data_IF_489603649709
#
_entry.id   IF_489603649709
#
_cell.length_a   1.000
_cell.length_b   1.000
_cell.length_c   1.000
_cell.angle_alpha   90.00
_cell.angle_beta   90.00
_cell.angle_gamma   90.00
#
_symmetry.space_group_name_H-M   'P 1'
#
loop_
_entity.id
_entity.type
_entity.pdbx_description
1 polymer ?
#
# COMPACT_ATOMS: atom_id res chain seq x y z
N UNK A 1 -9.38 -14.19 18.94
CA UNK A 1 -8.25 -13.14 18.26
C UNK A 1 -8.33 -13.82 17.06
N UNK A 2 -8.00 -12.76 16.08
CA UNK A 2 -7.52 -13.45 14.59
C UNK A 2 -6.15 -13.85 14.62
N UNK A 3 -6.35 -14.81 13.86
CA UNK A 3 -4.80 -15.59 13.46
C UNK A 3 -3.79 -15.30 13.27
N UNK A 4 -2.47 -14.35 13.33
CA UNK A 4 -1.40 -13.93 12.60
C UNK A 4 -0.72 -14.57 12.86
N UNK A 5 0.02 -14.91 11.91
CA UNK A 5 1.25 -15.21 11.01
C UNK A 5 3.06 -14.76 10.72
N UNK A 6 4.17 -15.17 11.47
CA UNK A 6 5.17 -14.69 11.18
C UNK A 6 6.22 -15.27 10.51
N UNK A 7 7.75 -15.06 10.48
CA UNK A 7 8.55 -15.62 10.00
C UNK A 7 8.62 -17.35 9.95
N UNK A 8 8.54 -17.70 10.85
CA UNK A 8 8.36 -18.71 11.76
C UNK A 8 7.36 -19.92 11.24
N UNK A 9 6.14 -19.22 10.41
CA UNK A 9 5.03 -20.05 10.04
C UNK A 9 4.57 -19.59 8.08
N UNK A 10 5.79 -19.44 7.71
CA UNK A 10 5.61 -19.03 6.50
C UNK A 10 7.19 -19.57 5.50
N UNK A 11 7.06 -20.64 4.28
CA UNK A 11 8.11 -21.09 4.29
C UNK A 11 8.39 -20.32 2.40
N UNK A 12 9.55 -19.90 2.10
CA UNK A 12 9.65 -19.51 0.73
C UNK A 12 9.98 -20.67 -0.22
N UNK A 13 10.00 -21.86 0.23
CA UNK A 13 10.05 -22.96 -0.29
C UNK A 13 8.83 -23.55 -1.24
N UNK A 14 7.50 -22.93 -0.85
CA UNK A 14 6.12 -22.98 -1.62
C UNK A 14 6.62 -22.37 -3.15
N UNK A 15 7.12 -21.28 -2.99
CA UNK A 15 7.80 -20.43 -3.90
C UNK A 15 8.94 -21.30 -4.82
N UNK A 16 9.54 -21.86 -4.54
CA UNK A 16 10.58 -22.64 -5.10
C UNK A 16 10.32 -23.17 -6.20
N UNK A 17 11.05 -22.96 -7.70
CA UNK A 17 10.64 -23.33 -8.69
C UNK A 17 9.89 -22.80 -9.95
N UNK A 18 8.97 -21.84 -8.78
CA UNK A 18 8.22 -21.15 -9.49
C UNK A 18 8.30 -20.00 -10.16
N UNK A 19 7.66 -19.97 -10.96
CA UNK A 19 7.46 -18.14 -11.36
C UNK A 19 6.68 -17.64 -10.85
N UNK A 20 6.68 -16.09 -10.14
CA UNK A 20 6.30 -15.43 -10.04
C UNK A 20 5.77 -14.34 -10.86
N UNK A 21 4.25 -14.03 -11.80
CA UNK A 21 4.05 -13.00 -12.45
C UNK A 21 3.36 -11.54 -11.92
N UNK A 22 4.09 -10.76 -11.75
CA UNK A 22 3.64 -9.06 -11.32
C UNK A 22 2.90 -8.58 -12.45
N UNK A 23 1.57 -8.35 -12.20
CA UNK A 23 0.95 -7.66 -13.97
C UNK A 23 0.14 -6.90 -13.06
N UNK A 24 1.06 -5.58 -13.60
CA UNK A 24 0.84 -4.42 -13.20
C UNK A 24 2.28 -3.23 -12.30
N UNK A 25 3.17 -2.71 -12.74
CA UNK A 25 3.82 -1.70 -12.32
C UNK A 25 3.90 -0.30 -11.77
N UNK A 26 2.74 -0.47 -10.76
CA UNK A 26 2.25 0.30 -10.06
C UNK A 26 3.14 0.91 -8.85
N UNK A 27 2.46 1.28 -7.74
CA UNK A 27 3.08 1.71 -6.30
C UNK A 27 3.25 0.22 -5.82
N UNK A 28 2.42 -0.44 -5.53
CA UNK A 28 2.42 -1.96 -5.07
C UNK A 28 3.45 -2.52 -5.83
N UNK A 29 3.00 -2.55 -7.20
CA UNK A 29 3.46 -3.54 -8.48
C UNK A 29 5.00 -3.43 -7.77
N UNK A 30 5.44 -2.13 -8.16
CA UNK A 30 7.09 -2.08 -7.82
C UNK A 30 7.57 -2.55 -6.64
N UNK A 31 7.33 -2.33 -5.70
CA UNK A 31 7.70 -2.51 -4.42
C UNK A 31 7.78 -4.32 -4.00
N UNK A 32 6.58 -4.80 -4.29
CA UNK A 32 6.28 -5.90 -4.01
C UNK A 32 7.27 -7.09 -5.33
N UNK A 33 7.18 -6.96 -6.51
CA UNK A 33 8.23 -7.41 -7.29
C UNK A 33 9.44 -7.43 -7.20
N UNK A 34 10.44 -5.78 -6.73
CA UNK A 34 11.85 -5.87 -6.22
C UNK A 34 11.53 -7.03 -5.04
N UNK A 35 10.77 -6.57 -4.20
CA UNK A 35 11.05 -7.43 -2.54
C UNK A 35 10.71 -9.00 -2.84
N UNK A 36 10.12 -9.86 -3.40
CA UNK A 36 10.23 -11.04 -3.86
C UNK A 36 11.75 -11.31 -4.76
N UNK A 37 11.74 -10.50 -5.47
CA UNK A 37 13.15 -10.78 -6.32
C UNK A 37 14.31 -10.54 -5.35
N UNK A 38 15.06 -9.59 -4.65
CA UNK A 38 15.16 -9.83 -3.71
C UNK A 38 15.56 -11.22 -2.53
N UNK A 39 14.35 -11.91 -2.41
CA UNK A 39 14.32 -12.52 -1.65
C UNK A 39 14.42 -14.20 -2.39
N UNK A 40 15.37 -13.97 -3.58
CA UNK A 40 15.29 -14.93 -4.55
C UNK A 40 14.46 -15.77 -5.12
N UNK A 41 12.76 -14.95 -5.01
CA UNK A 41 12.42 -15.76 -6.00
C UNK A 41 12.09 -14.67 -7.69
N UNK A 42 11.98 -15.98 -8.61
CA UNK A 42 12.10 -15.63 -9.45
C UNK A 42 10.91 -14.99 -10.38
N UNK A 43 10.57 -13.51 -10.63
CA UNK A 43 9.71 -12.52 -10.94
C UNK A 43 9.64 -11.75 -12.68
N UNK A 44 8.25 -12.35 -13.08
CA UNK A 44 8.30 -11.37 -14.20
C UNK A 44 7.25 -10.53 -14.21
N UNK A 45 7.23 -9.40 -14.70
CA UNK A 45 6.44 -8.15 -14.23
C UNK A 45 6.03 -7.78 -15.86
N UNK A 46 4.73 -7.56 -15.72
CA UNK A 46 4.02 -7.36 -17.00
C UNK A 46 3.51 -5.95 -16.83
N UNK A 47 3.78 -5.44 -17.78
CA UNK A 47 3.52 -3.99 -18.09
C UNK A 47 3.31 -3.00 -19.54
N UNK A 48 2.56 -2.88 -19.63
CA UNK A 48 2.29 -2.30 -21.27
C UNK A 48 3.16 -0.94 -20.84
N UNK A 49 3.95 -1.55 -22.77
CA UNK A 49 5.02 -0.47 -23.41
C UNK A 49 4.59 0.97 -23.49
N UNK A 50 5.27 2.15 -23.80
CA UNK A 50 5.10 3.20 -23.73
C UNK A 50 4.49 4.22 -22.81
N UNK A 51 4.53 3.79 -21.68
CA UNK A 51 4.34 4.23 -19.88
C UNK A 51 5.42 4.85 -19.21
N UNK A 52 5.29 5.55 -18.15
CA UNK A 52 6.70 5.68 -17.23
C UNK A 52 6.80 4.73 -16.18
N UNK A 53 5.43 3.78 -15.89
CA UNK A 53 5.73 2.52 -15.44
C UNK A 53 6.47 1.40 -16.03
N UNK A 54 6.90 1.23 -17.16
CA UNK A 54 7.43 0.34 -18.14
C UNK A 54 8.91 0.82 -17.90
N UNK A 55 8.78 1.87 -18.41
CA UNK A 55 10.30 2.75 -18.20
C UNK A 55 11.20 2.65 -16.82
N UNK A 56 10.18 2.51 -15.72
CA UNK A 56 10.56 2.38 -14.66
C UNK A 56 10.85 1.09 -13.96
N UNK A 57 10.45 -0.34 -14.24
CA UNK A 57 10.19 -1.16 -14.60
C UNK A 57 11.75 -2.03 -14.84
N UNK A 58 11.54 -1.34 -16.90
CA UNK A 58 13.67 -1.79 -17.17
C UNK A 58 14.68 -0.64 -16.04
N UNK A 59 14.43 0.21 -15.92
CA UNK A 59 15.74 1.08 -14.73
C UNK A 59 15.63 0.24 -13.76
N UNK A 60 14.99 -0.43 -13.13
CA UNK A 60 14.67 -1.43 -12.04
C UNK A 60 15.24 -3.28 -12.62
N UNK A 61 15.69 -3.12 -14.03
CA UNK A 61 16.42 -4.45 -14.44
C UNK A 61 15.64 -5.57 -14.74
N UNK A 62 14.13 -5.01 -14.80
CA UNK A 62 13.08 -5.93 -15.17
C UNK A 62 13.23 -6.24 -17.07
N UNK A 63 12.87 -7.20 -17.78
CA UNK A 63 12.18 -7.02 -19.26
C UNK A 63 11.17 -7.07 -18.69
N UNK A 64 9.64 -6.04 -19.00
CA UNK A 64 8.41 -6.15 -19.01
C UNK A 64 7.95 -6.90 -20.01
N UNK A 65 6.94 -7.63 -20.09
CA UNK A 65 6.27 -8.59 -20.97
C UNK A 65 4.53 -7.94 -21.30
N UNK A 66 3.68 -8.41 -21.78
CA UNK A 66 2.48 -8.82 -22.04
C UNK A 66 2.13 -9.73 -20.87
N UNK A 67 0.81 -9.20 -20.31
CA UNK A 67 -0.10 -10.07 -19.49
C UNK A 67 -0.25 -11.08 -20.04
N UNK A 68 -0.37 -11.49 -21.36
CA UNK A 68 -1.07 -13.24 -21.59
C UNK A 68 0.67 -13.56 -21.70
N UNK A 69 1.65 -12.69 -21.70
CA UNK A 69 2.81 -13.16 -21.66
C UNK A 69 3.74 -14.61 -20.40
N UNK A 70 2.66 -12.98 -19.43
CA UNK A 70 3.63 -13.39 -18.26
C UNK A 70 2.28 -14.38 -17.67
N UNK A 71 1.30 -14.70 -17.77
CA UNK A 71 0.05 -15.62 -17.14
C UNK A 71 0.54 -16.79 -18.52
N UNK A 72 1.01 -17.02 -19.19
CA UNK A 72 1.43 -18.10 -19.81
C UNK A 72 2.34 -19.26 -18.98
N UNK A 73 3.47 -17.92 -18.89
CA UNK A 73 4.67 -18.46 -18.05
C UNK A 73 4.84 -18.95 -16.61
N UNK A 74 4.08 -17.84 -15.82
CA UNK A 74 4.20 -18.25 -14.39
C UNK A 74 3.24 -19.39 -13.66
N UNK A 75 3.33 -19.49 -12.77
CA UNK A 75 2.44 -20.59 -11.85
C UNK A 75 1.35 -19.80 -10.69
N UNK A 76 2.40 -18.35 -10.68
CA UNK A 76 1.45 -17.51 -9.59
C UNK A 76 1.50 -16.11 -10.55
N UNK A 77 0.42 -16.25 -10.37
CA UNK A 77 -0.40 -14.79 -11.48
C UNK A 77 -0.41 -13.45 -10.18
N UNK A 78 0.38 -12.62 -10.23
CA UNK A 78 -0.56 -11.48 -9.05
C UNK A 78 -1.08 -10.43 -9.35
N UNK A 79 -2.23 -9.96 -9.37
CA UNK A 79 -2.61 -8.84 -9.96
C UNK A 79 -2.56 -6.67 -9.62
N UNK A 80 -2.12 -6.40 -9.78
CA UNK A 80 -1.30 -5.42 -8.94
C UNK A 80 -2.16 -3.94 -9.92
N UNK A 81 -2.54 -4.01 -11.07
CA UNK A 81 -2.93 -2.83 -11.77
C UNK A 81 -4.49 -1.89 -11.36
N UNK A 82 -4.94 -1.32 -11.12
CA UNK A 82 -6.43 -1.00 -10.81
C UNK A 82 -7.28 -1.21 -10.95
N UNK A 83 -8.68 -1.35 -9.97
CA UNK A 83 -9.28 -2.28 -9.74
C UNK A 83 -10.00 -2.66 -11.13
N UNK A 84 -10.40 -0.84 -11.26
CA UNK A 84 -11.58 -1.11 -12.59
C UNK A 84 -10.54 -1.26 -14.43
N UNK A 85 -9.93 -2.00 -14.19
CA UNK A 85 -8.99 -2.36 -15.30
C UNK A 85 -8.56 -3.91 -14.82
N UNK A 86 -8.70 -4.42 -13.85
CA UNK A 86 -8.24 -5.68 -13.53
C UNK A 86 -9.28 -6.49 -14.40
N UNK A 87 -10.17 -6.93 -14.72
CA UNK A 87 -11.72 -7.62 -15.19
C UNK A 87 -11.01 -7.64 -16.90
N UNK A 88 -10.84 -6.54 -17.39
CA UNK A 88 -10.49 -6.44 -19.01
C UNK A 88 -9.28 -7.74 -18.78
N UNK A 89 -8.31 -6.95 -18.39
CA UNK A 89 -6.48 -7.32 -18.09
C UNK A 89 -6.94 -9.44 -17.90
N UNK A 90 -7.61 -9.38 -16.88
CA UNK A 90 -7.84 -11.00 -16.65
C UNK A 90 -8.76 -12.06 -17.82
N UNK A 91 -9.89 -11.10 -18.37
CA UNK A 91 -10.49 -11.76 -19.39
C UNK A 91 -9.59 -11.94 -20.78
N UNK A 92 -9.15 -10.62 -21.19
CA UNK A 92 -8.35 -10.31 -22.43
C UNK A 92 -7.11 -11.43 -22.53
N UNK A 93 -6.79 -10.75 -21.02
CA UNK A 93 -4.92 -11.57 -21.32
C UNK A 93 -4.34 -12.80 -20.03
N UNK A 94 -5.52 -12.73 -19.56
CA UNK A 94 -4.75 -14.01 -18.00
C UNK A 94 -5.77 -15.46 -18.35
N UNK A 95 -6.89 -15.03 -18.53
CA UNK A 95 -8.09 -15.99 -18.19
C UNK A 95 -7.82 -17.18 -19.25
N UNK A 96 -7.24 -16.88 -20.61
CA UNK A 96 -6.72 -17.91 -21.48
C UNK A 96 -5.68 -18.64 -20.92
N UNK A 97 -4.77 -18.37 -19.96
CA UNK A 97 -3.51 -18.54 -19.53
C UNK A 97 -3.75 -19.47 -18.46
N UNK A 98 -4.63 -19.25 -17.79
CA UNK A 98 -4.99 -20.42 -16.51
C UNK A 98 -5.09 -21.78 -16.73
N UNK A 99 -4.35 -22.35 -16.49
CA UNK A 99 -4.32 -23.65 -16.15
C UNK A 99 -4.53 -24.06 -14.58
N UNK A 100 -4.91 -25.86 -14.36
CA UNK A 100 -4.90 -26.01 -13.49
C UNK A 100 -4.00 -26.33 -12.77
N UNK A 101 -4.10 -25.80 -11.04
CA UNK A 101 -2.92 -25.92 -10.44
C UNK A 101 -1.92 -24.52 -10.43
N UNK A 102 -2.86 -23.50 -11.28
CA UNK A 102 -2.05 -22.10 -10.92
C UNK A 102 -2.78 -21.25 -9.89
N UNK A 103 -2.04 -20.85 -9.66
CA UNK A 103 -2.82 -19.41 -8.07
C UNK A 103 -2.50 -18.09 -9.07
N UNK A 104 -3.58 -17.44 -8.55
CA UNK A 104 -4.08 -16.23 -8.80
C UNK A 104 -4.31 -15.49 -7.66
N UNK A 105 -2.99 -14.25 -7.96
CA UNK A 105 -3.19 -13.50 -6.87
C UNK A 105 -3.61 -12.04 -6.47
N UNK A 106 -4.15 -11.41 -5.39
CA UNK A 106 -4.47 -9.99 -5.33
C UNK A 106 -4.09 -9.56 -4.08
N UNK A 107 -3.82 -8.09 -4.21
CA UNK A 107 -3.71 -7.18 -2.80
C UNK A 107 -4.78 -6.57 -2.61
N UNK A 108 -6.06 -6.23 -3.13
CA UNK A 108 -7.35 -5.99 -2.77
C UNK A 108 -8.07 -7.00 -3.00
N UNK A 109 -9.76 -7.35 -2.34
CA UNK A 109 -10.34 -8.17 -2.80
C UNK A 109 -11.25 -7.77 -3.66
N UNK A 110 -11.59 -6.63 -3.80
CA UNK A 110 -12.31 -5.88 -5.02
C UNK A 110 -13.10 -6.38 -5.88
N UNK A 111 -12.04 -7.37 -7.15
CA UNK A 111 -12.77 -7.92 -8.21
C UNK A 111 -13.22 -8.89 -8.39
N UNK A 112 -12.51 -9.85 -7.28
CA UNK A 112 -13.33 -10.94 -6.75
C UNK A 112 -14.51 -10.93 -6.13
N UNK A 113 -14.75 -10.27 -4.94
CA UNK A 113 -15.67 -9.81 -4.31
C UNK A 113 -16.84 -9.75 -4.50
N UNK A 114 -16.58 -8.65 -5.43
CA UNK A 114 -17.75 -8.20 -6.29
C UNK A 114 -18.11 -8.88 -7.60
N UNK A 115 -17.36 -9.76 -7.78
CA UNK A 115 -17.42 -10.88 -8.91
C UNK A 115 -17.12 -10.36 -10.46
N UNK A 116 -16.62 -9.31 -10.42
CA UNK A 116 -15.94 -9.04 -11.90
C UNK A 116 -14.65 -9.77 -12.28
N UNK A 117 -14.47 -10.44 -11.53
CA UNK A 117 -13.24 -11.74 -11.98
C UNK A 117 -13.94 -12.99 -11.15
N UNK A 118 -14.18 -13.77 -12.25
CA UNK A 118 -14.71 -15.06 -11.69
C UNK A 118 -13.41 -16.46 -12.11
N UNK A 119 -12.73 -16.58 -11.42
CA UNK A 119 -11.96 -17.97 -11.63
C UNK A 119 -12.39 -19.09 -12.15
N UNK A 120 -11.22 -19.86 -12.46
CA UNK A 120 -12.33 -21.07 -12.89
C UNK A 120 -11.55 -22.45 -11.28
N UNK A 121 -12.38 -23.33 -11.63
CA UNK A 121 -12.69 -23.96 -10.05
C UNK A 121 -11.16 -24.65 -9.98
N UNK A 122 -10.49 -25.17 -10.76
CA UNK A 122 -9.22 -25.99 -10.87
C UNK A 122 -7.90 -24.78 -10.77
N UNK A 123 -8.22 -23.68 -9.73
CA UNK A 123 -7.00 -22.65 -9.89
C UNK A 123 -7.09 -22.07 -8.19
N UNK A 124 -6.09 -21.85 -7.54
CA UNK A 124 -5.91 -21.40 -6.22
C UNK A 124 -6.53 -19.92 -6.58
N UNK A 125 -7.08 -19.02 -5.22
CA UNK A 125 -7.54 -17.71 -5.46
C UNK A 125 -7.15 -16.97 -4.05
N UNK A 126 -6.16 -16.29 -3.84
CA UNK A 126 -5.34 -15.64 -2.86
C UNK A 126 -5.18 -14.48 -2.65
N UNK A 127 -5.33 -13.95 -1.37
CA UNK A 127 -5.08 -12.69 -1.17
C UNK A 127 -3.93 -12.01 -0.23
N UNK A 128 -2.59 -11.21 -0.36
CA UNK A 128 -1.94 -10.49 0.14
C UNK A 128 -1.93 -9.03 0.21
N UNK A 129 -2.88 -8.41 1.35
CA UNK A 129 -2.89 -6.95 1.07
C UNK A 129 -1.61 -6.14 2.17
N UNK A 130 -0.63 -5.67 1.95
CA UNK A 130 -0.19 -4.79 2.77
C UNK A 130 -0.80 -3.75 3.50
N UNK A 131 -0.36 -3.53 4.59
CA UNK A 131 -1.28 -2.28 5.25
C UNK A 131 -0.52 -1.01 5.14
N UNK A 132 0.44 -0.39 4.23
CA UNK A 132 0.51 0.39 3.40
C UNK A 132 1.17 0.45 2.48
N UNK A 133 1.56 1.67 1.74
CA UNK A 133 1.85 1.58 0.56
C UNK A 133 3.01 1.32 -0.03
N UNK A 134 3.16 0.89 -1.14
CA UNK A 134 4.40 0.27 -2.03
C UNK A 134 5.46 0.53 -1.83
N UNK A 135 5.82 1.96 -1.61
CA UNK A 135 7.15 2.91 -1.47
C UNK A 135 7.52 2.05 0.13
N UNK A 136 6.83 2.25 1.27
CA UNK A 136 6.96 2.14 2.51
C UNK A 136 7.33 0.63 2.70
N UNK A 137 6.50 -0.27 1.99
CA UNK A 137 6.53 -2.01 1.83
C UNK A 137 8.20 -1.86 1.07
N UNK A 138 8.29 -0.90 0.61
CA UNK A 138 9.83 -0.95 -0.52
C UNK A 138 11.17 -0.96 0.87
N UNK A 139 10.44 0.32 1.58
CA UNK A 139 12.04 0.68 2.18
C UNK A 139 12.19 0.18 3.96
N UNK A 140 10.85 -0.07 4.02
CA UNK A 140 10.58 -1.45 5.57
C UNK A 140 11.69 -2.65 5.40
N UNK A 141 11.38 -2.95 4.19
CA UNK A 141 11.99 -4.48 3.57
C UNK A 141 13.33 -4.38 3.57
N UNK A 142 13.94 -2.90 2.63
CA UNK A 142 15.68 -3.01 2.83
C UNK A 142 16.12 -2.92 4.26
N UNK A 143 15.88 -2.04 5.14
CA UNK A 143 15.69 -1.51 6.48
C UNK A 143 15.30 -2.95 7.35
N UNK A 144 15.01 -4.02 7.04
CA UNK A 144 15.58 -5.45 7.59
C UNK A 144 14.11 -5.76 8.37
N UNK A 145 13.21 -4.72 8.22
CA UNK A 145 11.60 -4.39 8.94
C UNK A 145 10.60 -5.04 7.65
N UNK A 146 9.39 -5.18 8.19
CA UNK A 146 8.43 -5.15 7.36
C UNK A 146 6.72 -4.15 7.46
N UNK A 147 5.98 -4.25 6.23
CA UNK A 147 4.45 -4.06 6.38
C UNK A 147 3.54 -4.73 6.76
N UNK A 148 2.99 -4.69 7.90
CA UNK A 148 2.07 -6.06 8.32
C UNK A 148 1.14 -5.87 7.14
N UNK A 149 0.22 -7.52 6.69
CA UNK A 149 0.22 -7.58 5.84
C UNK A 149 -1.77 -8.28 6.51
N UNK A 150 -3.18 -8.29 5.89
CA UNK A 150 -3.97 -9.29 5.33
C UNK A 150 -3.30 -10.56 4.64
N UNK A 151 -4.10 -11.80 5.25
CA UNK A 151 -3.62 -13.25 4.19
C UNK A 151 -5.62 -13.78 4.11
N UNK A 152 -5.93 -13.98 2.82
CA UNK A 152 -7.00 -14.67 2.50
C UNK A 152 -6.82 -15.66 1.65
N UNK A 153 -7.70 -17.03 2.07
CA UNK A 153 -7.94 -17.44 0.47
C UNK A 153 -9.39 -17.99 0.20
N UNK A 154 -9.73 -16.72 -0.97
CA UNK A 154 -10.92 -17.30 -2.27
C UNK A 154 -11.55 -18.93 -2.14
N UNK A 155 -10.22 -19.26 -2.63
CA UNK A 155 -10.35 -20.97 -3.51
C UNK A 155 -9.28 -21.44 -3.39
N UNK A 156 -9.18 -22.69 -2.58
CA UNK A 156 -7.82 -23.25 -2.59
C UNK A 156 -7.84 -24.57 -3.15
N UNK A 157 -7.99 -24.61 -4.75
CA UNK A 157 -8.16 -26.11 -5.56
C UNK A 157 -7.35 -27.18 -5.29
N UNK A 158 -5.83 -26.51 -4.76
CA UNK A 158 -4.65 -27.54 -5.06
C UNK A 158 -4.63 -27.93 -3.62
N UNK A 159 -4.72 -27.21 -2.31
CA UNK A 159 -4.70 -27.69 -1.11
C UNK A 159 -3.59 -27.27 -0.48
N UNK A 160 -2.86 -26.56 -1.28
CA UNK A 160 -1.32 -25.53 -1.43
C UNK A 160 -1.91 -23.78 -1.10
N UNK A 161 -3.29 -23.24 -1.49
CA UNK A 161 -3.15 -22.06 -1.77
C UNK A 161 -2.79 -21.11 -0.17
N UNK A 162 -2.74 -21.50 0.65
CA UNK A 162 -2.59 -20.67 2.16
C UNK A 162 -1.09 -20.64 2.06
N UNK A 163 -0.54 -21.61 1.50
CA UNK A 163 1.04 -21.89 1.77
C UNK A 163 1.95 -20.85 0.80
N UNK A 164 1.13 -20.61 -0.23
CA UNK A 164 1.54 -20.06 -1.33
C UNK A 164 1.22 -18.34 -1.04
N UNK A 165 0.51 -18.17 -0.34
CA UNK A 165 0.23 -16.95 0.06
C UNK A 165 0.68 -16.80 1.19
N UNK A 166 1.14 -17.56 2.04
CA UNK A 166 1.94 -17.10 2.79
C UNK A 166 3.50 -16.89 2.79
N UNK A 167 4.12 -17.87 1.62
CA UNK A 167 5.39 -17.78 1.03
C UNK A 167 5.68 -16.27 0.16
N UNK A 168 4.37 -15.69 -0.45
CA UNK A 168 3.88 -14.49 -0.97
C UNK A 168 4.63 -13.43 -0.05
N UNK A 169 3.66 -13.31 1.14
CA UNK A 169 3.94 -12.41 2.07
C UNK A 169 5.43 -12.50 2.69
N UNK A 170 5.53 -13.25 2.94
CA UNK A 170 6.92 -13.75 3.41
C UNK A 170 8.29 -12.73 2.44
N UNK A 171 7.86 -13.35 1.48
CA UNK A 171 8.96 -13.22 0.10
C UNK A 171 8.74 -11.42 0.02
N UNK A 172 7.60 -10.77 0.13
CA UNK A 172 7.64 -8.84 0.37
C UNK A 172 7.94 -8.56 2.15
N UNK A 173 8.48 -9.26 2.48
CA UNK A 173 9.30 -9.17 4.21
C UNK A 173 7.52 -8.66 4.75
N UNK A 174 6.13 -8.78 4.75
CA UNK A 174 5.26 -8.73 5.55
C UNK A 174 5.31 -9.54 6.93
N UNK A 175 5.65 -10.71 6.85
CA UNK A 175 5.90 -11.75 8.27
C UNK A 175 6.59 -10.98 9.15
N UNK A 176 7.80 -10.67 8.73
CA UNK A 176 8.22 -9.86 9.67
C UNK A 176 7.88 -8.58 11.04
N UNK A 177 6.46 -8.17 10.23
CA UNK A 177 5.66 -7.53 10.94
C UNK A 177 4.28 -8.40 11.55
N UNK A 178 4.09 -9.10 10.92
CA UNK A 178 2.99 -10.27 11.16
C UNK A 178 1.73 -9.65 10.14
N UNK A 179 1.18 -11.07 9.60
CA UNK A 179 -0.14 -11.39 9.04
C UNK A 179 -1.28 -11.68 9.15
N UNK A 180 -1.86 -11.28 9.51
CA UNK A 180 -3.81 -11.55 9.51
C UNK A 180 -4.35 -12.27 8.75
N UNK A 181 -4.58 -13.64 9.25
CA UNK A 181 -5.46 -13.86 8.31
C UNK A 181 -7.07 -13.26 8.18
N UNK A 182 -7.58 -13.25 7.48
CA UNK A 182 -8.79 -12.39 7.07
C UNK A 182 -9.81 -13.71 5.84
N UNK A 183 -10.76 -12.50 5.41
CA UNK A 183 -11.67 -12.95 4.39
C UNK A 183 -11.75 -11.57 3.24
N UNK A 184 -11.73 -12.22 2.16
CA UNK A 184 -12.03 -11.32 0.45
C UNK A 184 -12.65 -10.47 1.09
N UNK A 185 -14.00 -10.73 2.10
CA UNK A 185 -15.41 -10.17 2.01
C UNK A 185 -14.33 -8.54 3.22
N UNK A 186 -14.03 -9.33 4.31
CA UNK A 186 -13.67 -8.03 4.92
C UNK A 186 -12.70 -7.66 4.67
N UNK A 187 -11.88 -7.89 4.07
CA UNK A 187 -10.25 -7.31 3.27
C UNK A 187 -11.20 -5.87 2.61
N UNK A 188 -11.95 -6.37 1.82
CA UNK A 188 -12.72 -5.44 0.46
C UNK A 188 -13.45 -4.23 1.32
N UNK A 189 -13.97 -4.68 2.19
CA UNK A 189 -15.20 -3.95 3.36
C UNK A 189 -14.56 -3.05 3.70
N UNK A 190 -13.31 -3.08 4.69
CA UNK A 190 -12.59 -2.61 5.23
C UNK A 190 -11.33 -1.90 5.02
N UNK A 191 -11.11 -2.25 3.93
CA UNK A 191 -9.99 -1.30 3.02
C UNK A 191 -11.23 -0.07 2.18
N UNK A 192 -11.91 -0.38 1.34
CA UNK A 192 -12.75 0.86 1.02
C UNK A 192 -12.95 1.26 1.87
N UNK A 193 -13.72 1.44 3.42
CA UNK A 193 -14.72 2.05 4.11
C UNK A 193 -13.45 2.47 5.07
N UNK A 194 -12.01 2.30 5.35
CA UNK A 194 -10.80 2.73 5.46
C UNK A 194 -10.38 4.04 4.81
N UNK A 195 -10.43 3.79 3.28
CA UNK A 195 -10.37 4.83 2.39
C UNK A 195 -11.37 6.43 2.26
N UNK A 196 -12.11 5.55 2.27
CA UNK A 196 -13.37 6.75 2.42
C UNK A 196 -13.58 7.27 3.69
N UNK A 197 -13.67 6.91 4.34
CA UNK A 197 -13.94 7.35 6.19
C UNK A 197 -13.26 8.03 6.20
N UNK A 198 -11.64 7.24 6.72
CA UNK A 198 -11.02 7.97 7.34
C UNK A 198 -9.61 8.46 6.70
N UNK A 199 -9.02 7.46 6.20
CA UNK A 199 -7.42 7.52 5.34
C UNK A 199 -7.05 8.20 4.88
N UNK A 200 -8.03 8.40 3.44
CA UNK A 200 -8.16 9.57 2.07
C UNK A 200 -9.54 10.68 2.02
N UNK A 201 -10.94 9.93 2.27
CA UNK A 201 -11.89 10.69 2.01
C UNK A 201 -11.68 11.86 3.67
N UNK A 202 -12.35 11.14 4.41
CA UNK A 202 -12.64 12.05 5.80
C UNK A 202 -11.42 12.99 6.41
N UNK A 203 -9.78 12.23 6.36
CA UNK A 203 -8.78 13.49 6.38
C UNK A 203 -8.85 14.52 5.71
N UNK A 204 -8.86 14.79 4.49
CA UNK A 204 -9.12 15.19 3.30
C UNK A 204 -9.88 16.43 3.29
N UNK A 205 -10.88 15.62 3.62
CA UNK A 205 -12.50 16.82 4.12
C UNK A 205 -12.39 17.89 5.79
N UNK A 206 -11.52 17.52 6.46
CA UNK A 206 -11.74 17.61 8.09
C UNK A 206 -10.17 18.82 7.37
N UNK A 207 -8.88 18.22 6.79
CA UNK A 207 -8.11 19.26 6.45
C UNK A 207 -8.95 20.30 5.66
N UNK A 208 -9.27 19.89 5.08
CA UNK A 208 -10.18 21.27 4.01
C UNK A 208 -11.15 22.07 4.69
N UNK A 209 -11.68 21.46 5.56
CA UNK A 209 -12.75 22.52 6.76
C UNK A 209 -12.38 23.55 7.62
N UNK A 210 -10.85 22.65 7.78
CA UNK A 210 -10.31 23.29 8.98
C UNK A 210 -9.59 24.83 8.08
N UNK A 211 -9.10 24.21 7.50
CA UNK A 211 -8.13 25.44 6.60
C UNK A 211 -9.54 26.67 6.04
N UNK A 212 -10.07 26.14 5.46
CA UNK A 212 -11.34 27.15 5.47
C UNK A 212 -11.78 27.83 6.31
N UNK A 213 -12.08 27.30 7.06
CA UNK A 213 -12.89 27.53 8.72
C UNK A 213 -11.99 29.09 8.93
N UNK A 214 -10.47 29.46 9.09
CA UNK A 214 -9.37 29.99 9.49
C UNK A 214 -9.19 30.86 8.75
N UNK A 215 -8.90 30.51 7.41
CA UNK A 215 -9.15 31.36 6.00
C UNK A 215 -10.04 32.67 6.25
N UNK A 216 -11.35 31.96 6.29
CA UNK A 216 -12.93 32.61 6.49
C UNK A 216 -12.84 33.51 7.50
N UNK A 217 -12.22 33.27 8.54
CA UNK A 217 -12.21 33.89 10.00
C UNK A 217 -10.72 35.38 9.77
N UNK A 218 -10.08 35.33 8.55
CA UNK A 218 -9.23 36.28 8.19
C UNK A 218 -7.46 35.70 8.77
N UNK A 219 -7.69 35.29 8.98
CA UNK A 219 -6.38 34.14 9.46
C UNK A 219 -5.54 34.16 8.21
N UNK A 220 -4.22 34.01 8.58
CA UNK A 220 -2.99 33.99 6.95
C UNK A 220 -3.28 32.64 6.27
N UNK A 221 -3.48 32.49 5.16
CA UNK A 221 -3.18 30.93 4.42
C UNK A 221 -2.34 30.23 4.87
N UNK A 222 -1.19 30.77 5.07
CA UNK A 222 0.11 30.17 5.43
C UNK A 222 0.13 29.40 6.86
N UNK A 223 -0.50 29.93 7.61
CA UNK A 223 -0.76 29.78 8.84
C UNK A 223 -1.50 28.54 9.30
N UNK A 224 -2.67 28.50 8.57
CA UNK A 224 -4.17 27.64 8.56
C UNK A 224 -2.98 26.85 8.20
N UNK A 225 -2.62 26.55 6.95
CA UNK A 225 -2.19 25.46 6.25
C UNK A 225 -1.16 24.50 7.13
N UNK A 226 -0.16 25.00 8.18
CA UNK A 226 0.54 24.86 9.28
C UNK A 226 -0.08 24.15 9.87
N UNK A 227 -1.35 24.69 10.86
CA UNK A 227 -1.86 24.39 12.07
C UNK A 227 -2.48 22.82 11.44
N UNK A 228 -3.41 22.91 10.36
CA UNK A 228 -4.36 21.82 10.30
C UNK A 228 -3.89 21.02 8.98
N UNK A 229 -2.84 21.02 8.39
CA UNK A 229 -1.97 20.17 7.15
C UNK A 229 -0.66 19.55 7.85
N UNK A 230 0.12 20.62 7.56
CA UNK A 230 1.81 20.23 7.97
C UNK A 230 1.98 19.54 9.14
N UNK A 231 1.62 20.14 10.53
CA UNK A 231 1.53 19.63 11.66
C UNK A 231 0.31 18.09 12.01
N UNK A 232 -0.72 17.74 11.40
CA UNK A 232 -1.07 16.61 11.75
C UNK A 232 -0.15 15.47 11.40
N UNK A 233 0.82 15.89 10.49
CA UNK A 233 1.35 14.86 10.02
C UNK A 233 2.18 14.60 11.52
N UNK A 234 2.59 15.09 11.62
CA UNK A 234 3.66 14.85 13.19
C UNK A 234 2.79 14.55 14.37
N UNK A 235 1.66 15.25 14.17
CA UNK A 235 0.59 14.29 15.43
C UNK A 235 0.02 12.70 15.19
N UNK A 236 -0.22 12.57 14.08
CA UNK A 236 -0.31 10.84 12.99
C UNK A 236 0.65 10.10 13.53
N UNK A 237 2.21 10.67 13.54
CA UNK A 237 3.10 9.60 14.14
C UNK A 237 3.59 9.06 15.58
N UNK A 238 2.99 10.15 16.31
CA UNK A 238 2.64 10.17 17.27
C UNK A 238 1.60 9.25 17.86
N UNK A 239 0.57 9.32 16.98
CA UNK A 239 -0.29 8.40 17.72
C UNK A 239 -0.52 6.88 16.48
N UNK A 240 0.59 6.75 15.58
CA UNK A 240 1.26 5.56 15.03
C UNK A 240 1.95 4.40 15.74
N UNK A 241 2.95 5.40 16.81
CA UNK A 241 4.19 5.00 17.62
C UNK A 241 3.18 4.68 18.88
N UNK A 242 1.99 4.90 19.39
CA UNK A 242 2.60 4.94 20.64
C UNK A 242 0.43 5.18 21.09
N UNK A 243 -0.21 4.71 19.57
CA UNK A 243 -2.22 4.75 20.15
C UNK A 243 -2.04 6.46 20.40
N UNK A 244 -3.12 6.53 20.74
CA UNK A 244 -4.46 8.06 20.94
C UNK A 244 -3.60 8.46 22.07
N UNK A 245 -3.57 7.44 23.12
CA UNK A 245 -3.04 7.68 24.29
C UNK A 245 -1.70 7.97 24.25
N UNK A 246 -0.67 7.53 23.37
CA UNK A 246 1.06 8.05 23.12
C UNK A 246 1.03 8.94 22.87
N UNK A 247 -0.25 10.01 21.72
CA UNK A 247 -0.24 11.46 21.52
C UNK A 247 -0.42 11.84 22.54
N UNK A 248 -1.38 11.72 23.43
CA UNK A 248 -2.01 12.45 24.67
C UNK A 248 -0.54 12.88 25.72
N UNK A 249 0.20 11.83 25.50
CA UNK A 249 1.56 12.10 26.58
C UNK A 249 2.31 13.23 26.36
N UNK A 250 2.41 13.22 24.95
CA UNK A 250 2.99 14.17 24.21
C UNK A 250 2.74 15.62 24.32
N UNK A 251 1.39 15.76 23.88
CA UNK A 251 1.23 16.95 23.81
C UNK A 251 0.79 17.88 25.13
N UNK A 252 0.29 19.00 24.92
CA UNK A 252 0.34 19.86 26.42
C UNK A 252 -1.19 19.86 27.01
N UNK A 253 -1.66 20.06 27.84
CA UNK A 253 -2.74 19.83 28.77
C UNK A 253 -4.00 20.62 27.86
N UNK A 254 -3.60 21.83 27.28
CA UNK A 254 -4.30 22.54 26.29
C UNK A 254 -4.58 21.89 25.52
N UNK A 255 -3.94 21.13 24.68
CA UNK A 255 -4.84 20.10 23.36
C UNK A 255 -5.15 19.40 23.57
N UNK A 256 -5.01 18.45 25.26
CA UNK A 256 -5.78 17.21 25.14
C UNK A 256 -6.76 17.59 25.88
N UNK A 257 -7.11 18.76 26.43
CA UNK A 257 -8.42 19.25 26.68
C UNK A 257 -9.37 19.51 25.47
N UNK A 258 -8.95 19.95 24.67
CA UNK A 258 -9.41 20.59 22.89
C UNK A 258 -9.82 18.91 22.27
N UNK A 259 -8.84 17.88 22.52
CA UNK A 259 -9.16 16.82 22.00
C UNK A 259 -10.32 15.97 22.44
N UNK A 260 -10.32 16.22 24.01
CA UNK A 260 -11.40 15.39 24.44
C UNK A 260 -12.59 15.73 24.37
N UNK A 261 -12.72 17.30 24.80
CA UNK A 261 -13.77 18.28 24.92
C UNK A 261 -14.38 18.88 23.88
N UNK A 262 -13.46 18.89 22.59
CA UNK A 262 -13.87 19.62 20.86
C UNK A 262 -13.85 18.67 20.08
N UNK A 263 -13.52 17.79 20.11
CA UNK A 263 -13.34 16.99 19.13
C UNK A 263 -14.76 15.73 19.07
N UNK A 264 -15.60 15.48 19.77
CA UNK A 264 -16.96 15.25 19.98
C UNK A 264 -17.81 15.55 19.28
N UNK A 265 -17.59 17.48 19.33
CA UNK A 265 -18.13 18.36 18.27
C UNK A 265 -18.15 18.57 17.39
N UNK A 266 -16.80 18.12 16.59
CA UNK A 266 -16.49 17.90 15.04
C UNK A 266 -16.84 17.02 14.46
N UNK A 267 -16.95 15.40 15.13
CA UNK A 267 -17.04 14.17 14.84
C UNK A 267 -18.14 13.68 16.04
N UNK A 268 -19.52 14.47 15.58
CA UNK A 268 -20.63 13.91 16.17
C UNK A 268 -21.07 12.98 15.77
N UNK A 269 -22.22 12.20 16.15
CA UNK A 269 -23.47 11.09 15.87
C UNK A 269 -23.44 11.29 14.45
N UNK A 270 -24.01 12.42 13.87
CA UNK A 270 -24.25 12.47 12.36
C UNK A 270 -22.83 11.66 11.30
N UNK A 271 -21.57 12.48 12.07
CA UNK A 271 -20.42 12.14 11.04
C UNK A 271 -20.41 10.70 11.53
N UNK A 272 -20.66 9.57 12.55
CA UNK A 272 -20.57 8.64 13.04
C UNK A 272 -21.81 7.80 12.25
N UNK A 273 -23.24 8.14 11.95
CA UNK A 273 -24.11 7.84 11.11
C UNK A 273 -23.79 8.04 9.38
N UNK A 274 -23.06 9.00 9.23
CA UNK A 274 -22.90 9.23 7.68
C UNK A 274 -21.79 8.17 7.29
N UNK A 275 -20.37 7.32 8.26
CA UNK A 275 -19.67 6.82 8.17
C UNK A 275 -20.27 5.07 8.22
N UNK A 276 -21.95 4.73 8.78
CA UNK A 276 -22.52 3.56 8.94
C UNK A 276 -23.21 3.68 7.21
N UNK A 277 -23.52 4.48 7.24
CA UNK A 277 -24.33 4.89 5.51
C UNK A 277 -23.03 3.83 4.19
N UNK A 278 -22.03 4.94 4.47
CA UNK A 278 -20.80 4.30 3.62
C UNK A 278 -20.53 3.47 3.98
N UNK A 279 -20.72 2.29 4.99
CA UNK A 279 -20.40 1.08 4.85
C UNK A 279 -21.47 0.30 4.28
N UNK A 280 -22.64 0.49 4.70
CA UNK A 280 -23.85 -0.75 3.97
C UNK A 280 -23.80 -0.18 2.48
N UNK A 281 -23.27 1.09 1.57
CA UNK A 281 -23.45 1.12 0.55
C UNK A 281 -21.97 0.44 -0.37
N UNK A 282 -21.08 0.06 0.87
CA UNK A 282 -19.80 -0.63 0.22
C UNK A 282 -20.33 -2.47 0.57
N UNK A 283 -20.86 -2.57 1.43
CA UNK A 283 -21.71 -3.68 1.80
C UNK A 283 -22.80 -4.52 1.12
N UNK A 284 -23.51 -3.24 0.68
CA UNK A 284 -24.23 -3.62 -0.81
C UNK A 284 -23.58 -3.61 -2.34
N UNK A 285 -22.79 -3.47 -2.31
CA UNK A 285 -21.79 -3.25 -3.69
C UNK A 285 -22.44 -1.95 -4.36
N UNK A 286 -22.99 -0.99 -4.19
CA UNK A 286 -23.53 0.04 -4.49
C UNK A 286 -22.68 0.95 -4.68
N UNK A 287 -21.39 1.46 -4.07
CA UNK A 287 -19.69 1.91 -4.02
C UNK A 287 -19.57 1.34 -5.24
N UNK A 288 -19.33 -0.11 -5.81
CA UNK A 288 -18.93 -0.42 -6.61
C UNK A 288 -19.10 -0.75 -8.09
N UNK A 289 -20.66 -0.59 -7.93
CA UNK A 289 -20.91 -0.32 -9.32
C UNK A 289 -21.04 1.01 -9.92
N UNK A 290 -21.56 2.11 -8.85
CA UNK A 290 -21.17 3.32 -9.29
C UNK A 290 -19.51 3.75 -9.66
N UNK A 291 -19.13 3.05 -9.05
CA UNK A 291 -17.30 3.42 -9.59
C UNK A 291 -16.53 3.10 -10.67
N UNK A 292 -17.51 1.55 -11.15
CA UNK A 292 -17.30 0.96 -12.62
C UNK A 292 -17.69 1.22 -13.45
N UNK A 293 -19.74 2.11 -13.03
CA UNK A 293 -19.89 2.70 -14.08
C UNK A 293 -19.39 4.24 -15.02
N UNK A 294 -19.01 4.93 -13.64
CA UNK A 294 -17.82 6.19 -13.77
C UNK A 294 -16.76 5.59 -14.84
N UNK A 295 -16.40 4.76 -14.22
CA UNK A 295 -14.78 4.36 -15.06
C UNK A 295 -15.45 4.31 -16.43
N UNK A 296 -16.57 3.45 -16.78
CA UNK A 296 -16.81 2.78 -18.01
C UNK A 296 -17.29 4.32 -18.85
N UNK A 297 -17.90 5.26 -18.39
CA UNK A 297 -18.34 6.30 -18.86
C UNK A 297 -17.27 7.58 -19.18
N UNK A 298 -15.93 6.81 -18.78
CA UNK A 298 -14.61 7.49 -19.27
C UNK A 298 -14.22 8.55 -17.91
N UNK A 299 -14.88 8.81 -16.44
CA UNK A 299 -14.80 9.19 -15.24
C UNK A 299 -14.74 10.91 -15.35
N UNK A 300 -15.96 10.91 -16.14
CA UNK A 300 -16.44 12.56 -16.36
C UNK A 300 -16.41 13.28 -14.43
N UNK A 301 -17.32 12.87 -13.67
CA UNK A 301 -16.93 13.23 -12.36
C UNK A 301 -16.10 13.14 -11.52
N UNK A 302 -15.14 11.81 -11.60
CA UNK A 302 -13.89 12.15 -11.00
C UNK A 302 -13.09 13.11 -11.42
N UNK A 303 -12.81 13.32 -13.01
CA UNK A 303 -11.74 14.47 -13.35
C UNK A 303 -12.47 15.81 -12.87
N UNK A 304 -13.61 15.79 -12.62
CA UNK A 304 -14.31 17.16 -12.23
C UNK A 304 -14.14 17.55 -11.07
N UNK A 305 -14.30 16.52 -10.37
CA UNK A 305 -14.03 16.76 -8.68
C UNK A 305 -12.38 16.30 -8.33
N UNK A 306 -11.71 16.13 -8.86
CA UNK A 306 -10.12 16.21 -9.08
C UNK A 306 -9.51 17.59 -9.44
N UNK A 307 -9.94 18.21 -10.56
CA UNK A 307 -9.87 19.46 -10.85
C UNK A 307 -10.03 20.76 -9.90
N UNK A 308 -11.84 20.09 -9.48
CA UNK A 308 -12.04 20.99 -8.13
C UNK A 308 -10.83 21.15 -6.90
N UNK A 309 -10.26 20.04 -6.75
CA UNK A 309 -9.28 19.60 -5.91
C UNK A 309 -7.90 20.48 -5.66
N UNK A 310 -7.36 20.14 -6.49
CA UNK A 310 -6.57 20.74 -7.53
C UNK A 310 -6.27 22.24 -7.61
N UNK A 311 -7.12 22.63 -7.94
CA UNK A 311 -7.52 24.11 -7.57
C UNK A 311 -7.94 25.09 -6.28
N UNK A 312 -7.83 24.05 -5.39
CA UNK A 312 -8.16 24.53 -4.22
C UNK A 312 -7.38 25.68 -3.56
N UNK A 313 -7.06 26.93 -2.61
CA UNK A 313 -6.20 27.37 -1.66
C UNK A 313 -5.51 27.02 -1.13
N UNK A 314 -5.63 25.52 -0.62
CA UNK A 314 -4.52 24.62 0.48
C UNK A 314 -3.25 24.46 -0.82
N UNK A 315 -3.83 23.71 -1.94
CA UNK A 315 -2.87 23.32 -2.27
C UNK A 315 -1.54 24.31 -3.22
N UNK A 316 -2.41 25.29 -3.59
CA UNK A 316 -1.33 26.66 -4.23
C UNK A 316 -0.47 27.03 -2.57
N UNK A 317 -1.48 27.28 -1.62
CA UNK A 317 -0.39 27.47 -0.89
C UNK A 317 0.95 26.38 0.04
N UNK A 318 -0.06 25.54 -0.16
CA UNK A 318 0.96 23.94 0.08
C UNK A 318 2.43 24.02 -0.71
N UNK A 319 1.52 24.48 -1.84
CA UNK A 319 3.37 23.84 -2.78
C UNK A 319 3.84 25.29 -2.42
N UNK A 320 3.99 26.24 -2.24
CA UNK A 320 5.07 27.04 -1.86
C UNK A 320 5.33 26.73 -0.53
N UNK A 321 4.85 25.95 0.49
CA UNK A 321 5.58 26.42 1.77
C UNK A 321 6.12 25.09 1.98
N UNK A 322 5.83 23.83 1.20
CA UNK A 322 6.71 22.65 0.92
C UNK A 322 7.90 23.11 0.08
N UNK A 323 7.92 24.04 -0.54
CA UNK A 323 9.30 24.43 -1.71
C UNK A 323 10.47 24.88 -0.49
N UNK A 324 9.62 25.99 1.17
CA UNK A 324 10.64 25.90 1.98
C UNK A 324 11.42 24.62 2.22
N UNK A 325 10.86 23.11 1.95
CA UNK A 325 11.45 22.02 2.81
C UNK A 325 11.44 21.07 2.24
N UNK A 326 12.75 21.11 1.35
CA UNK A 326 13.30 20.39 0.08
C UNK A 326 13.61 18.94 0.67
N UNK A 327 13.60 18.98 1.68
CA UNK A 327 13.70 17.30 2.29
C UNK A 327 12.52 16.77 2.21
N UNK A 328 11.32 17.49 2.43
CA UNK A 328 9.93 16.72 2.22
C UNK A 328 9.81 16.40 0.89
N UNK A 329 10.25 17.09 -0.18
CA UNK A 329 9.93 17.06 -1.91
C UNK A 329 10.96 15.78 -1.86
N UNK A 330 11.81 15.56 -1.69
CA UNK A 330 12.91 14.35 -1.68
C UNK A 330 12.62 13.03 -1.45
N UNK A 331 11.77 12.59 -0.16
CA UNK A 331 10.86 11.78 -0.05
C UNK A 331 9.69 11.57 -0.59
N UNK A 332 9.04 12.50 -1.13
CA UNK A 332 8.14 12.14 -2.06
C UNK A 332 8.04 11.75 -3.58
N UNK A 333 9.76 11.74 -3.80
CA UNK A 333 9.59 11.19 -5.26
C UNK A 333 10.12 9.54 -5.37
N UNK A 334 9.35 8.95 -6.41
CA UNK A 334 9.51 7.69 -6.62
C UNK A 334 10.76 7.13 -6.98
N UNK A 335 11.35 8.38 -7.14
CA UNK A 335 12.99 8.29 -7.65
C UNK A 335 14.06 7.93 -6.03
N UNK A 336 13.56 8.41 -5.23
CA UNK A 336 14.21 8.23 -4.01
C UNK A 336 14.74 7.07 -3.27
N UNK A 337 14.51 6.14 -3.86
CA UNK A 337 14.81 4.51 -2.94
C UNK A 337 15.49 3.76 -3.82
N UNK A 338 16.53 4.19 -4.47
CA UNK A 338 17.94 4.08 -4.80
C UNK A 338 18.88 4.45 -4.42
N UNK A 339 19.08 3.93 -2.74
CA UNK A 339 19.80 3.62 -2.14
C UNK A 339 21.25 2.69 -2.62
N UNK A 340 21.73 2.51 -3.15
CA UNK A 340 22.97 1.67 -3.72
C UNK A 340 23.44 0.98 -1.94
N UNK A 341 23.79 0.03 -1.62
CA UNK A 341 23.99 -0.55 -0.51
C UNK A 341 25.54 -0.09 -0.65
N UNK A 342 25.87 0.85 0.00
CA UNK A 342 27.48 1.50 0.86
C UNK A 342 28.25 0.40 0.95
N UNK A 343 29.51 -0.17 0.22
CA UNK A 343 30.21 -1.71 0.72
C UNK A 343 30.53 -0.87 1.94
N UNK A 344 30.48 -1.68 3.01
CA UNK A 344 31.00 -1.53 4.40
C UNK A 344 32.47 -1.39 4.12
N UNK A 345 33.45 -0.47 4.81
CA UNK A 345 34.79 -0.75 4.83
C UNK A 345 35.34 -2.03 5.49
N UNK A 346 35.88 -3.15 4.74
CA UNK A 346 36.38 -3.77 5.30
C UNK A 346 37.41 -3.45 6.57
N UNK A 347 36.93 -4.26 7.86
CA UNK A 347 38.16 -4.09 8.76
C UNK A 347 39.20 -4.25 8.38
N UNK A 348 40.54 -2.91 8.19
CA UNK A 348 41.83 -4.02 8.77
C UNK A 348 42.19 -4.67 9.55
N UNK A 349 42.86 -5.52 9.81
CA UNK A 349 42.87 -6.55 11.02
C UNK A 349 44.20 -5.77 11.40
N UNK A 350 44.35 -5.50 12.51
CA UNK A 350 45.55 -4.40 12.56
C UNK A 350 46.56 -6.25 13.71
N UNK A 351 47.70 -6.02 12.56
CA UNK A 351 48.86 -6.73 13.30
C UNK A 351 49.12 -7.01 14.24
N UNK A 352 49.07 -7.63 15.59
CA UNK A 352 49.88 -7.62 16.51
C UNK A 352 51.44 -7.96 16.36
N UNK A 353 51.78 -6.53 16.23
CA UNK A 353 53.69 -7.19 16.32
C UNK A 353 53.82 -7.33 17.92
N UNK A 354 53.59 -8.43 18.68
CA UNK A 354 54.72 -8.66 19.36
C UNK A 354 56.49 -8.42 19.07
N UNK A 355 57.18 -7.58 19.90
CA UNK A 355 58.57 -7.11 19.78
C UNK A 355 58.84 -7.57 21.37
N UNK A 356 59.09 -8.78 22.45
CA UNK A 356 59.93 -8.55 23.19
C UNK A 356 61.40 -8.14 23.26
N UNK A 357 61.55 -7.75 23.79
CA UNK A 357 62.89 -7.04 24.10
C UNK A 357 63.30 -7.29 25.90
N UNK A 358 64.15 -8.23 26.29
CA UNK A 358 64.49 -8.10 27.52
C UNK A 358 65.36 -7.34 27.80
N UNK A 359 65.90 -7.14 29.47
CA UNK A 359 66.86 -6.94 30.08
C UNK A 359 66.98 -5.29 30.11
N UNK A 360 67.06 -4.67 31.67
CA UNK A 360 68.18 -4.56 32.91
C UNK A 360 67.67 -4.36 34.33
#
# INVERSE_FOLDING_TARGET
MAKIYYDKDADLKALKGKTVAIVGYGIQGRGQALNLRDSGVKVIVAQRPGGPNFDLARQDGFKPVSAAEAARAAEVIIILTQDTAQADIYRESIAPHLKAGKTLGFSHGFSVFYKLIAPPKNVDVVLVAPKGPGSLLRSQYLEGKGVPALVAVYQGATGNAKRTALAWAKGIGSTRAGVLETTFKEETETDNFGEQAVLCGGVSALIKAGFETLVEAGYQPELAYFEVLHELKLITDMIWAGGIQGMRKRVSDTAKWGDIHCGPRVVDARVKENMKQLLREIQSGQFAKEWIAEHQAGRPNFTRLMRQDDQHQIERVGAQLRAMMPWIAANSSPRSTVHSPQKRPKAKKAAARQTARSRS
#
